data_IF_710599845635
#
_entry.id   IF_710599845635
#
_cell.length_a   1.000
_cell.length_b   1.000
_cell.length_c   1.000
_cell.angle_alpha   90.00
_cell.angle_beta   90.00
_cell.angle_gamma   90.00
#
_symmetry.space_group_name_H-M   'P 1'
#
loop_
_entity.id
_entity.type
_entity.pdbx_description
1 polymer ?
2 non-polymer ?
3 non-polymer ?
4 non-polymer ?
5 non-polymer ?
6 non-polymer ?
7 water ?
#
# COMPACT_ATOMS: atom_id res chain seq x y z
N UNK A 6 -11.47 28.78 8.22
CA UNK A 6 -11.14 28.10 9.50
C UNK A 6 -9.87 27.26 9.31
N UNK A 7 -8.84 27.48 10.14
CA UNK A 7 -7.58 26.73 10.03
C UNK A 7 -7.75 25.22 9.92
N UNK A 8 -6.87 24.59 9.17
CA UNK A 8 -6.92 23.15 8.95
C UNK A 8 -5.53 22.54 8.91
N UNK A 9 -5.42 21.26 9.28
CA UNK A 9 -4.12 20.60 9.26
C UNK A 9 -3.80 20.12 7.85
N UNK A 10 -4.82 20.14 6.98
CA UNK A 10 -4.66 19.70 5.60
C UNK A 10 -4.65 20.85 4.57
N UNK A 11 -4.38 20.46 3.33
CA UNK A 11 -4.39 21.36 2.18
C UNK A 11 -4.85 20.50 1.00
N UNK A 12 -5.88 20.96 0.30
CA UNK A 12 -6.43 20.24 -0.85
C UNK A 12 -5.87 20.78 -2.16
N UNK A 13 -5.69 19.90 -3.14
CA UNK A 13 -5.19 20.30 -4.45
C UNK A 13 -6.03 19.65 -5.54
N UNK A 14 -5.94 20.21 -6.75
CA UNK A 14 -6.60 19.62 -7.89
C UNK A 14 -5.38 19.20 -8.71
N UNK A 15 -5.59 18.41 -9.75
CA UNK A 15 -4.45 17.95 -10.54
C UNK A 15 -3.62 19.12 -11.07
N UNK A 16 -4.30 20.19 -11.47
CA UNK A 16 -3.65 21.39 -11.99
C UNK A 16 -2.61 21.92 -11.00
N UNK A 17 -3.06 22.19 -9.77
CA UNK A 17 -2.21 22.71 -8.70
C UNK A 17 -1.10 21.75 -8.29
N UNK A 18 -1.45 20.49 -8.12
CA UNK A 18 -0.47 19.49 -7.71
C UNK A 18 0.59 19.27 -8.77
N UNK A 19 0.18 19.42 -10.03
CA UNK A 19 1.08 19.24 -11.17
C UNK A 19 2.24 20.23 -11.18
N UNK A 20 1.98 21.48 -10.79
CA UNK A 20 3.01 22.50 -10.77
C UNK A 20 4.14 22.20 -9.79
N UNK A 21 3.84 21.40 -8.77
CA UNK A 21 4.83 21.05 -7.76
C UNK A 21 5.86 20.01 -8.21
N UNK A 22 5.82 19.63 -9.49
CA UNK A 22 6.76 18.66 -10.02
C UNK A 22 8.16 19.28 -10.15
N UNK A 23 8.18 20.56 -10.54
CA UNK A 23 9.42 21.28 -10.74
C UNK A 23 10.35 20.56 -11.72
N UNK A 24 11.62 20.46 -11.37
CA UNK A 24 12.59 19.81 -12.25
C UNK A 24 12.57 18.28 -12.20
N UNK A 25 11.81 17.72 -11.27
CA UNK A 25 11.74 16.27 -11.11
C UNK A 25 11.70 15.54 -12.46
N UNK A 26 12.72 14.72 -12.73
CA UNK A 26 12.83 13.96 -13.97
C UNK A 26 12.04 12.64 -14.01
N UNK A 27 11.46 12.35 -15.18
CA UNK A 27 10.69 11.13 -15.37
C UNK A 27 11.63 10.05 -15.92
N UNK A 28 11.91 9.04 -15.10
CA UNK A 28 12.82 7.98 -15.49
C UNK A 28 12.12 6.63 -15.66
N UNK A 29 10.91 6.65 -16.22
CA UNK A 29 10.19 5.42 -16.43
C UNK A 29 9.57 5.39 -17.83
N UNK A 30 9.69 4.25 -18.51
CA UNK A 30 9.15 4.11 -19.86
C UNK A 30 7.73 3.52 -19.81
N UNK A 31 6.98 3.74 -20.88
CA UNK A 31 5.61 3.22 -20.96
C UNK A 31 5.62 1.71 -20.80
N UNK A 32 6.69 1.07 -21.28
CA UNK A 32 6.81 -0.38 -21.17
C UNK A 32 7.04 -0.83 -19.73
N UNK A 33 7.87 -0.10 -19.01
CA UNK A 33 8.16 -0.42 -17.61
C UNK A 33 6.92 -0.19 -16.76
N UNK A 34 6.12 0.80 -17.16
CA UNK A 34 4.89 1.13 -16.46
C UNK A 34 3.90 -0.03 -16.50
N UNK A 35 3.77 -0.66 -17.67
CA UNK A 35 2.88 -1.79 -17.84
C UNK A 35 3.18 -2.92 -16.87
N UNK A 36 4.45 -3.22 -16.67
CA UNK A 36 4.82 -4.28 -15.76
C UNK A 36 4.47 -4.00 -14.31
N UNK A 37 4.14 -2.74 -14.01
CA UNK A 37 3.81 -2.36 -12.65
C UNK A 37 2.29 -2.21 -12.50
N UNK A 38 1.62 -2.05 -13.63
CA UNK A 38 0.18 -1.84 -13.66
C UNK A 38 -0.61 -3.10 -13.28
N UNK A 39 -1.55 -2.94 -12.36
CA UNK A 39 -2.38 -4.06 -11.94
C UNK A 39 -3.63 -4.16 -12.80
N UNK A 40 -4.27 -5.32 -12.79
CA UNK A 40 -5.49 -5.52 -13.58
C UNK A 40 -6.58 -4.51 -13.23
N UNK A 41 -7.00 -3.75 -14.22
CA UNK A 41 -8.06 -2.78 -14.01
C UNK A 41 -7.56 -1.35 -13.82
N UNK A 42 -6.26 -1.19 -13.63
CA UNK A 42 -5.70 0.15 -13.44
C UNK A 42 -5.33 0.85 -14.74
N UNK A 43 -5.72 2.12 -14.82
CA UNK A 43 -5.50 2.94 -16.01
C UNK A 43 -4.19 3.74 -16.10
N UNK A 44 -3.52 3.94 -14.97
CA UNK A 44 -2.30 4.73 -14.95
C UNK A 44 -1.46 4.78 -16.23
N UNK A 45 -1.23 5.99 -16.72
CA UNK A 45 -0.42 6.22 -17.92
C UNK A 45 0.78 7.09 -17.53
N UNK A 46 1.73 7.27 -18.45
CA UNK A 46 2.90 8.09 -18.15
C UNK A 46 2.53 9.51 -17.75
N UNK A 47 1.45 10.02 -18.30
CA UNK A 47 1.04 11.38 -17.96
C UNK A 47 0.83 11.47 -16.45
N UNK A 48 -0.07 10.63 -15.93
CA UNK A 48 -0.39 10.61 -14.50
C UNK A 48 0.86 10.44 -13.64
N UNK A 49 1.82 9.65 -14.12
CA UNK A 49 3.05 9.46 -13.38
C UNK A 49 3.76 10.81 -13.26
N UNK A 50 3.65 11.62 -14.31
CA UNK A 50 4.30 12.93 -14.35
C UNK A 50 3.61 14.00 -13.52
N UNK A 51 2.30 14.11 -13.67
CA UNK A 51 1.53 15.13 -12.96
C UNK A 51 1.16 14.80 -11.52
N UNK A 52 1.26 13.53 -11.15
CA UNK A 52 0.88 13.10 -9.81
C UNK A 52 1.97 12.40 -9.03
N UNK A 53 2.59 11.39 -9.64
CA UNK A 53 3.64 10.67 -8.94
C UNK A 53 4.99 11.36 -8.81
N UNK A 54 5.29 12.30 -9.72
CA UNK A 54 6.58 12.99 -9.64
C UNK A 54 6.61 13.99 -8.48
N UNK A 55 5.56 14.82 -8.35
CA UNK A 55 5.55 15.78 -7.23
C UNK A 55 5.69 15.00 -5.93
N UNK A 56 4.94 13.89 -5.83
CA UNK A 56 4.96 13.04 -4.66
C UNK A 56 6.36 12.55 -4.36
N UNK A 57 7.05 12.03 -5.38
CA UNK A 57 8.40 11.53 -5.18
C UNK A 57 9.31 12.65 -4.68
N UNK A 58 9.09 13.88 -5.18
CA UNK A 58 9.90 15.02 -4.77
C UNK A 58 9.67 15.29 -3.29
N UNK A 59 8.41 15.48 -2.92
CA UNK A 59 8.05 15.71 -1.52
C UNK A 59 8.67 14.65 -0.61
N UNK A 60 8.57 13.39 -1.01
CA UNK A 60 9.14 12.30 -0.22
C UNK A 60 10.66 12.46 -0.10
N UNK A 61 11.30 12.90 -1.18
CA UNK A 61 12.75 13.08 -1.15
C UNK A 61 13.15 14.21 -0.20
N UNK A 62 12.32 15.26 -0.14
CA UNK A 62 12.60 16.38 0.75
C UNK A 62 12.44 15.95 2.22
N UNK A 63 11.52 15.03 2.45
CA UNK A 63 11.24 14.53 3.80
C UNK A 63 12.24 13.50 4.32
N UNK A 64 12.77 12.66 3.43
CA UNK A 64 13.75 11.68 3.88
C UNK A 64 14.90 12.37 4.60
N UNK A 65 15.44 13.40 3.98
CA UNK A 65 16.55 14.16 4.55
C UNK A 65 16.12 14.78 5.88
N UNK A 66 14.98 15.47 5.85
CA UNK A 66 14.43 16.12 7.02
C UNK A 66 14.16 15.13 8.15
N UNK A 67 13.67 13.94 7.80
CA UNK A 67 13.37 12.94 8.82
C UNK A 67 14.65 12.45 9.48
N UNK A 68 15.75 12.46 8.74
CA UNK A 68 17.03 12.04 9.32
C UNK A 68 17.50 13.01 10.40
N UNK A 69 17.20 14.29 10.23
CA UNK A 69 17.58 15.31 11.21
C UNK A 69 17.01 14.90 12.57
N UNK A 70 15.75 14.45 12.57
CA UNK A 70 15.08 14.04 13.79
C UNK A 70 15.74 12.87 14.51
N UNK A 71 15.96 11.76 13.82
CA UNK A 71 16.59 10.62 14.47
C UNK A 71 17.99 10.97 14.91
N UNK A 72 18.63 11.88 14.16
CA UNK A 72 19.97 12.34 14.48
C UNK A 72 19.94 13.11 15.80
N UNK A 73 18.99 14.02 15.92
CA UNK A 73 18.84 14.83 17.13
C UNK A 73 18.76 13.93 18.35
N UNK A 74 17.93 12.89 18.26
CA UNK A 74 17.78 11.97 19.37
C UNK A 74 19.10 11.22 19.59
N UNK A 75 19.76 10.87 18.50
CA UNK A 75 21.04 10.15 18.58
C UNK A 75 22.08 11.02 19.28
N UNK A 76 22.03 12.32 19.01
CA UNK A 76 22.96 13.23 19.64
C UNK A 76 22.65 13.37 21.12
N UNK A 77 21.37 13.50 21.45
CA UNK A 77 20.94 13.62 22.85
C UNK A 77 21.45 12.43 23.66
N UNK A 78 21.34 11.24 23.08
CA UNK A 78 21.77 10.02 23.76
C UNK A 78 23.29 9.88 23.77
N UNK A 79 23.96 10.82 23.13
CA UNK A 79 25.42 10.78 23.08
C UNK A 79 25.93 9.74 22.11
N UNK A 80 25.03 8.92 21.58
CA UNK A 80 25.38 7.87 20.63
C UNK A 80 26.27 8.43 19.52
N UNK A 81 27.14 7.58 18.96
CA UNK A 81 28.04 8.02 17.90
C UNK A 81 27.27 8.45 16.65
N UNK A 82 27.66 9.57 16.05
CA UNK A 82 26.99 10.04 14.84
C UNK A 82 26.90 8.80 13.94
N UNK A 83 25.68 8.48 13.51
CA UNK A 83 25.43 7.27 12.72
C UNK A 83 25.87 7.17 11.26
N UNK A 84 26.16 5.92 10.91
CA UNK A 84 26.61 5.45 9.59
C UNK A 84 26.12 6.19 8.34
N UNK A 85 27.05 6.70 7.52
CA UNK A 85 26.66 7.41 6.29
C UNK A 85 26.16 6.37 5.27
N UNK A 86 24.89 6.01 5.41
CA UNK A 86 24.19 5.04 4.59
C UNK A 86 24.16 3.62 5.15
N UNK A 87 23.30 3.56 6.15
CA UNK A 87 22.88 2.46 6.97
C UNK A 87 22.10 3.38 7.91
N UNK A 88 21.44 4.40 7.32
CA UNK A 88 20.66 5.36 8.10
C UNK A 88 19.36 4.72 8.57
N UNK A 89 18.56 5.50 9.26
CA UNK A 89 17.29 4.99 9.75
C UNK A 89 16.37 4.83 8.56
N UNK A 90 16.01 3.58 8.24
CA UNK A 90 15.11 3.28 7.11
C UNK A 90 13.86 4.15 7.16
N UNK A 91 13.51 4.73 6.02
CA UNK A 91 12.35 5.59 5.90
C UNK A 91 11.16 4.71 5.54
N UNK A 92 10.20 4.62 6.45
CA UNK A 92 9.03 3.76 6.25
C UNK A 92 7.82 4.48 5.66
N UNK A 93 7.28 3.92 4.57
CA UNK A 93 6.12 4.49 3.89
C UNK A 93 4.97 3.50 3.92
N UNK A 94 3.80 3.98 4.34
CA UNK A 94 2.64 3.11 4.40
C UNK A 94 1.68 3.44 3.26
N UNK A 95 1.05 2.42 2.71
CA UNK A 95 0.09 2.62 1.61
C UNK A 95 -1.21 1.88 1.95
N UNK A 96 -2.24 2.64 2.31
CA UNK A 96 -3.51 2.06 2.71
C UNK A 96 -4.63 2.33 1.72
N UNK A 97 -5.73 1.62 1.93
CA UNK A 97 -6.91 1.77 1.09
C UNK A 97 -7.71 0.48 0.95
N UNK A 98 -8.92 0.61 0.41
CA UNK A 98 -9.83 -0.52 0.20
C UNK A 98 -9.27 -1.52 -0.80
N UNK A 99 -9.80 -2.74 -0.81
CA UNK A 99 -9.35 -3.72 -1.79
C UNK A 99 -9.86 -3.15 -3.10
N UNK A 100 -9.22 -3.53 -4.20
CA UNK A 100 -9.63 -3.08 -5.54
C UNK A 100 -9.48 -1.58 -5.77
N UNK A 101 -8.78 -0.87 -4.91
CA UNK A 101 -8.63 0.57 -5.12
C UNK A 101 -7.36 0.90 -5.89
N UNK A 102 -6.46 -0.08 -6.04
CA UNK A 102 -5.22 0.16 -6.77
C UNK A 102 -3.96 0.37 -5.95
N UNK A 103 -4.01 0.08 -4.65
CA UNK A 103 -2.84 0.24 -3.80
C UNK A 103 -1.61 -0.44 -4.40
N UNK A 104 -1.82 -1.59 -5.05
CA UNK A 104 -0.75 -2.37 -5.68
C UNK A 104 0.03 -1.56 -6.70
N UNK A 105 -0.70 -0.93 -7.60
CA UNK A 105 -0.10 -0.11 -8.64
C UNK A 105 0.64 1.06 -8.04
N UNK A 106 -0.05 1.82 -7.20
CA UNK A 106 0.50 2.98 -6.54
C UNK A 106 1.81 2.68 -5.82
N UNK A 107 1.86 1.59 -5.08
CA UNK A 107 3.06 1.24 -4.35
C UNK A 107 4.19 0.77 -5.27
N UNK A 108 3.85 0.01 -6.30
CA UNK A 108 4.86 -0.47 -7.24
C UNK A 108 5.42 0.69 -8.07
N UNK A 109 4.57 1.62 -8.45
CA UNK A 109 5.01 2.77 -9.21
C UNK A 109 5.92 3.62 -8.33
N UNK A 110 5.48 3.88 -7.09
CA UNK A 110 6.27 4.68 -6.17
C UNK A 110 7.64 4.02 -5.93
N UNK A 111 7.64 2.72 -5.73
CA UNK A 111 8.89 1.99 -5.49
C UNK A 111 9.83 2.21 -6.67
N UNK A 112 9.29 2.12 -7.87
CA UNK A 112 10.09 2.29 -9.08
C UNK A 112 10.68 3.70 -9.16
N UNK A 113 9.85 4.71 -8.93
CA UNK A 113 10.33 6.09 -9.00
C UNK A 113 11.43 6.34 -7.97
N UNK A 114 11.23 5.88 -6.75
CA UNK A 114 12.22 6.09 -5.70
C UNK A 114 13.50 5.33 -5.94
N UNK A 115 13.42 4.20 -6.63
CA UNK A 115 14.59 3.39 -6.91
C UNK A 115 15.48 4.10 -7.92
N UNK A 116 14.85 4.83 -8.82
CA UNK A 116 15.56 5.57 -9.86
C UNK A 116 15.91 6.98 -9.41
N UNK A 117 16.38 7.10 -8.18
CA UNK A 117 16.78 8.39 -7.66
C UNK A 117 18.29 8.39 -7.53
N UNK A 118 18.88 9.58 -7.43
CA UNK A 118 20.31 9.72 -7.32
C UNK A 118 20.93 8.76 -6.30
N UNK A 119 22.02 8.11 -6.69
CA UNK A 119 22.75 7.19 -5.82
C UNK A 119 22.02 5.86 -5.58
N UNK A 120 20.92 5.66 -6.30
CA UNK A 120 20.13 4.43 -6.24
C UNK A 120 19.89 3.84 -4.85
N UNK A 121 18.83 4.29 -4.17
CA UNK A 121 18.48 3.81 -2.83
C UNK A 121 17.76 2.47 -2.87
N UNK A 122 18.11 1.58 -1.95
CA UNK A 122 17.45 0.28 -1.87
C UNK A 122 16.03 0.50 -1.36
N UNK A 123 15.05 0.28 -2.24
CA UNK A 123 13.65 0.47 -1.92
C UNK A 123 12.86 -0.84 -1.94
N UNK A 124 12.52 -1.35 -0.76
CA UNK A 124 11.76 -2.58 -0.69
C UNK A 124 10.26 -2.32 -0.54
N UNK A 125 9.46 -3.28 -0.98
CA UNK A 125 8.01 -3.18 -0.91
C UNK A 125 7.44 -4.45 -0.29
N UNK A 126 6.72 -4.28 0.82
CA UNK A 126 6.11 -5.42 1.49
C UNK A 126 4.61 -5.24 1.69
N UNK A 127 3.83 -6.19 1.19
CA UNK A 127 2.38 -6.17 1.33
C UNK A 127 2.03 -6.92 2.60
N UNK A 128 0.98 -6.50 3.28
CA UNK A 128 0.62 -7.15 4.54
C UNK A 128 -0.12 -8.47 4.44
N UNK A 129 -0.50 -8.89 3.24
CA UNK A 129 -1.21 -10.16 3.13
C UNK A 129 -0.32 -11.30 3.58
N UNK A 130 0.99 -11.06 3.59
CA UNK A 130 1.93 -12.07 4.02
C UNK A 130 1.90 -12.24 5.54
N UNK A 131 1.15 -11.39 6.22
CA UNK A 131 1.03 -11.47 7.66
C UNK A 131 -0.37 -11.92 8.05
N UNK A 132 -1.14 -12.34 7.07
CA UNK A 132 -2.47 -12.84 7.36
C UNK A 132 -2.22 -14.17 8.05
N UNK A 133 -3.15 -14.60 8.89
CA UNK A 133 -2.98 -15.90 9.53
C UNK A 133 -3.23 -16.94 8.43
N UNK A 134 -2.64 -18.12 8.56
CA UNK A 134 -2.86 -19.17 7.55
C UNK A 134 -4.31 -19.59 7.65
N UNK A 135 -4.86 -20.11 6.56
CA UNK A 135 -6.25 -20.56 6.54
C UNK A 135 -6.61 -21.44 7.74
N UNK A 136 -5.79 -22.43 8.02
CA UNK A 136 -6.01 -23.34 9.14
C UNK A 136 -6.21 -22.54 10.43
N UNK A 137 -5.38 -21.53 10.63
CA UNK A 137 -5.48 -20.70 11.82
C UNK A 137 -6.74 -19.82 11.76
N UNK A 138 -7.05 -19.32 10.57
CA UNK A 138 -8.24 -18.48 10.40
C UNK A 138 -9.49 -19.31 10.69
N UNK A 139 -9.51 -20.54 10.18
CA UNK A 139 -10.64 -21.44 10.40
C UNK A 139 -10.80 -21.63 11.91
N UNK A 140 -9.68 -21.92 12.57
CA UNK A 140 -9.67 -22.12 14.00
C UNK A 140 -10.35 -20.95 14.71
N UNK A 141 -10.02 -19.74 14.27
CA UNK A 141 -10.60 -18.54 14.89
C UNK A 141 -11.92 -18.12 14.25
N UNK A 142 -12.41 -18.91 13.30
CA UNK A 142 -13.67 -18.60 12.63
C UNK A 142 -13.58 -17.30 11.83
N UNK A 143 -12.42 -17.05 11.23
CA UNK A 143 -12.21 -15.83 10.47
C UNK A 143 -12.03 -16.01 8.97
N UNK A 144 -12.33 -17.19 8.44
CA UNK A 144 -12.17 -17.44 7.00
C UNK A 144 -12.99 -16.51 6.09
N UNK A 145 -13.97 -15.82 6.66
CA UNK A 145 -14.77 -14.89 5.88
C UNK A 145 -14.52 -13.48 6.38
N UNK A 146 -13.30 -13.25 6.84
CA UNK A 146 -12.91 -11.94 7.35
C UNK A 146 -11.47 -11.62 6.98
N UNK A 147 -10.97 -12.26 5.92
CA UNK A 147 -9.60 -11.98 5.46
C UNK A 147 -9.54 -10.52 5.05
N UNK A 148 -8.67 -9.77 5.69
CA UNK A 148 -8.56 -8.35 5.39
C UNK A 148 -8.89 -7.54 6.62
N UNK A 149 -9.74 -8.08 7.49
CA UNK A 149 -10.11 -7.42 8.74
C UNK A 149 -8.89 -7.43 9.66
N UNK A 150 -8.78 -6.44 10.55
CA UNK A 150 -7.64 -6.36 11.49
C UNK A 150 -7.33 -7.67 12.23
N UNK A 151 -8.37 -8.32 12.73
CA UNK A 151 -8.22 -9.56 13.48
C UNK A 151 -7.70 -10.75 12.64
N UNK A 152 -7.68 -10.63 11.32
CA UNK A 152 -7.21 -11.74 10.50
C UNK A 152 -5.69 -11.72 10.28
N UNK A 153 -5.02 -10.74 10.86
CA UNK A 153 -3.58 -10.62 10.75
C UNK A 153 -2.80 -10.93 12.03
N UNK A 154 -1.58 -11.44 11.87
CA UNK A 154 -0.72 -11.68 13.02
C UNK A 154 -0.08 -10.29 13.16
N UNK A 155 -0.78 -9.41 13.88
CA UNK A 155 -0.32 -8.04 14.09
C UNK A 155 1.01 -7.92 14.82
N UNK A 156 1.29 -8.83 15.75
CA UNK A 156 2.54 -8.80 16.48
C UNK A 156 3.71 -9.15 15.56
N UNK A 157 3.51 -10.15 14.72
CA UNK A 157 4.57 -10.56 13.81
C UNK A 157 4.85 -9.42 12.84
N UNK A 158 3.79 -8.72 12.44
CA UNK A 158 3.91 -7.59 11.52
C UNK A 158 4.69 -6.45 12.16
N UNK A 159 4.25 -6.05 13.35
CA UNK A 159 4.89 -4.98 14.09
C UNK A 159 6.33 -5.34 14.39
N UNK A 160 6.56 -6.64 14.62
CA UNK A 160 7.89 -7.13 14.92
C UNK A 160 8.79 -6.97 13.70
N UNK A 161 8.26 -7.27 12.53
CA UNK A 161 9.00 -7.16 11.28
C UNK A 161 9.41 -5.71 10.96
N UNK A 162 8.45 -4.80 11.04
CA UNK A 162 8.73 -3.40 10.73
C UNK A 162 9.68 -2.77 11.75
N UNK A 163 9.50 -3.12 13.01
CA UNK A 163 10.35 -2.58 14.06
C UNK A 163 11.78 -3.05 13.83
N UNK A 164 11.92 -4.30 13.42
CA UNK A 164 13.24 -4.87 13.14
C UNK A 164 13.94 -4.04 12.08
N UNK A 165 13.27 -3.84 10.96
CA UNK A 165 13.81 -3.08 9.86
C UNK A 165 14.15 -1.62 10.21
N UNK A 166 13.22 -0.90 10.83
CA UNK A 166 13.52 0.49 11.17
C UNK A 166 14.57 0.60 12.25
N UNK A 167 14.70 -0.42 13.10
CA UNK A 167 15.70 -0.43 14.16
C UNK A 167 17.10 -0.73 13.62
N UNK A 168 17.23 -0.91 12.31
CA UNK A 168 18.54 -1.17 11.74
C UNK A 168 19.01 -2.60 11.58
N UNK A 169 18.11 -3.57 11.71
CA UNK A 169 18.50 -4.98 11.55
C UNK A 169 19.13 -5.21 10.19
N UNK A 170 20.00 -6.21 10.07
CA UNK A 170 20.66 -6.47 8.79
C UNK A 170 19.73 -7.20 7.84
N UNK A 171 18.82 -7.98 8.41
CA UNK A 171 17.85 -8.71 7.61
C UNK A 171 16.63 -9.04 8.48
N UNK A 172 15.47 -9.00 7.85
CA UNK A 172 14.20 -9.30 8.50
C UNK A 172 13.39 -10.11 7.50
N UNK A 173 12.55 -11.00 7.99
CA UNK A 173 11.75 -11.83 7.10
C UNK A 173 10.26 -11.74 7.32
N UNK A 174 9.51 -11.82 6.22
CA UNK A 174 8.06 -11.76 6.25
C UNK A 174 7.54 -13.02 5.57
N UNK A 175 6.37 -13.53 6.02
CA UNK A 175 5.85 -14.73 5.35
C UNK A 175 5.32 -14.29 4.00
N UNK A 176 4.92 -15.23 3.16
CA UNK A 176 4.42 -14.88 1.83
C UNK A 176 3.04 -15.45 1.60
N UNK A 177 2.18 -14.64 1.01
CA UNK A 177 0.81 -15.06 0.73
C UNK A 177 0.60 -15.35 -0.75
N UNK A 178 -0.05 -16.48 -1.05
CA UNK A 178 -0.33 -16.84 -2.44
C UNK A 178 -1.79 -16.51 -2.78
N UNK A 179 -2.00 -15.71 -3.82
CA UNK A 179 -3.35 -15.40 -4.25
C UNK A 179 -3.88 -16.54 -5.10
N UNK A 180 -2.97 -17.37 -5.59
CA UNK A 180 -3.37 -18.50 -6.41
C UNK A 180 -3.92 -19.59 -5.48
N UNK A 181 -3.23 -19.83 -4.37
CA UNK A 181 -3.66 -20.83 -3.42
C UNK A 181 -4.52 -20.27 -2.28
N UNK A 182 -4.67 -18.94 -2.24
CA UNK A 182 -5.52 -18.30 -1.24
C UNK A 182 -5.05 -18.60 0.18
N UNK A 183 -3.74 -18.72 0.37
CA UNK A 183 -3.21 -19.03 1.69
C UNK A 183 -1.73 -18.65 1.77
N UNK A 184 -1.16 -18.80 2.96
CA UNK A 184 0.25 -18.51 3.18
C UNK A 184 1.06 -19.68 2.59
N UNK A 185 2.16 -19.37 1.92
CA UNK A 185 3.00 -20.39 1.29
C UNK A 185 3.95 -21.06 2.28
N UNK A 186 3.81 -22.38 2.45
CA UNK A 186 4.71 -23.06 3.39
C UNK A 186 6.18 -22.85 3.05
N UNK A 187 6.95 -22.39 4.04
CA UNK A 187 8.37 -22.17 3.86
C UNK A 187 8.81 -20.93 3.09
N UNK A 188 7.88 -20.22 2.49
CA UNK A 188 8.26 -19.03 1.74
C UNK A 188 8.53 -17.86 2.66
N UNK A 189 9.51 -17.04 2.30
CA UNK A 189 9.87 -15.88 3.08
C UNK A 189 10.41 -14.79 2.18
N UNK A 190 10.16 -13.54 2.56
CA UNK A 190 10.66 -12.39 1.82
C UNK A 190 11.68 -11.78 2.76
N UNK A 191 12.93 -11.69 2.31
CA UNK A 191 13.99 -11.16 3.14
C UNK A 191 14.26 -9.70 2.76
N UNK A 192 14.23 -8.84 3.77
CA UNK A 192 14.46 -7.42 3.58
C UNK A 192 15.78 -7.12 4.31
N UNK A 193 16.74 -6.53 3.59
CA UNK A 193 18.04 -6.24 4.16
C UNK A 193 18.37 -4.75 4.25
N UNK A 194 18.25 -4.20 5.45
CA UNK A 194 18.54 -2.80 5.71
C UNK A 194 18.32 -1.89 4.51
N UNK A 195 17.07 -1.76 4.04
CA UNK A 195 16.83 -0.89 2.89
C UNK A 195 16.83 0.57 3.32
N UNK A 196 16.88 1.48 2.36
CA UNK A 196 16.88 2.90 2.68
C UNK A 196 15.43 3.32 2.87
N UNK A 197 14.55 2.70 2.09
CA UNK A 197 13.14 2.98 2.14
C UNK A 197 12.36 1.68 2.06
N UNK A 198 11.40 1.53 2.97
CA UNK A 198 10.54 0.36 3.00
C UNK A 198 9.10 0.81 2.85
N UNK A 199 8.43 0.27 1.85
CA UNK A 199 7.04 0.61 1.61
C UNK A 199 6.19 -0.56 2.10
N UNK A 200 5.30 -0.29 3.05
CA UNK A 200 4.43 -1.30 3.62
C UNK A 200 3.04 -1.02 3.07
N UNK A 201 2.55 -1.93 2.23
CA UNK A 201 1.25 -1.76 1.60
C UNK A 201 0.22 -2.75 2.14
N UNK A 202 -0.96 -2.25 2.46
CA UNK A 202 -2.03 -3.09 2.98
C UNK A 202 -3.27 -2.31 3.36
N UNK A 203 -4.40 -3.02 3.45
CA UNK A 203 -5.69 -2.44 3.79
C UNK A 203 -5.73 -1.58 5.06
N UNK A 204 -5.27 -2.14 6.19
CA UNK A 204 -5.31 -1.44 7.46
C UNK A 204 -3.96 -1.00 8.04
N UNK A 205 -2.99 -0.69 7.18
CA UNK A 205 -1.69 -0.29 7.69
C UNK A 205 -1.75 0.99 8.54
N UNK A 206 -2.75 1.84 8.33
CA UNK A 206 -2.86 3.07 9.10
C UNK A 206 -3.61 2.98 10.43
N UNK A 207 -3.98 1.79 10.85
CA UNK A 207 -4.69 1.63 12.11
C UNK A 207 -3.90 1.98 13.36
N UNK A 208 -4.60 2.51 14.36
CA UNK A 208 -3.99 2.85 15.65
C UNK A 208 -4.65 1.93 16.64
N UNK A 209 -4.10 1.86 17.86
CA UNK A 209 -4.69 0.99 18.86
C UNK A 209 -4.11 1.15 20.25
N UNK A 210 -4.48 0.26 21.18
CA UNK A 210 -4.02 0.27 22.57
C UNK A 210 -2.58 -0.24 22.69
N UNK A 211 -1.95 -0.44 21.55
CA UNK A 211 -0.57 -0.90 21.53
C UNK A 211 0.13 -0.15 20.39
N UNK A 212 1.45 -0.07 20.43
CA UNK A 212 2.17 0.62 19.38
C UNK A 212 2.00 -0.24 18.11
N UNK A 213 1.69 0.40 16.99
CA UNK A 213 1.47 -0.31 15.73
C UNK A 213 2.34 0.21 14.61
N UNK A 214 2.43 -0.53 13.49
CA UNK A 214 3.27 -0.10 12.39
C UNK A 214 2.99 1.33 11.94
N UNK A 215 1.74 1.78 12.01
CA UNK A 215 1.39 3.14 11.60
C UNK A 215 2.14 4.16 12.46
N UNK A 216 2.54 3.75 13.66
CA UNK A 216 3.27 4.62 14.57
C UNK A 216 4.72 4.76 14.14
N UNK A 217 5.15 3.88 13.24
CA UNK A 217 6.51 3.91 12.73
C UNK A 217 6.58 4.49 11.33
N UNK A 218 5.45 4.92 10.77
CA UNK A 218 5.48 5.49 9.43
C UNK A 218 6.04 6.90 9.44
N UNK A 219 6.91 7.21 8.47
CA UNK A 219 7.48 8.54 8.35
C UNK A 219 6.64 9.29 7.33
N UNK A 220 5.90 8.53 6.52
CA UNK A 220 5.02 9.08 5.48
C UNK A 220 3.96 8.04 5.15
N UNK A 221 2.76 8.48 4.80
CA UNK A 221 1.72 7.52 4.47
C UNK A 221 0.80 7.98 3.36
N UNK A 222 0.35 7.03 2.55
CA UNK A 222 -0.57 7.31 1.46
C UNK A 222 -1.87 6.55 1.67
N UNK A 223 -2.97 7.15 1.23
CA UNK A 223 -4.28 6.52 1.31
C UNK A 223 -4.93 6.72 -0.06
N UNK A 224 -5.04 5.64 -0.83
CA UNK A 224 -5.66 5.68 -2.15
C UNK A 224 -7.17 5.64 -1.90
N UNK A 225 -7.84 6.72 -2.27
CA UNK A 225 -9.27 6.86 -2.04
C UNK A 225 -10.15 6.95 -3.30
N UNK A 226 -11.44 6.70 -3.10
CA UNK A 226 -12.43 6.76 -4.18
C UNK A 226 -13.80 6.61 -3.55
N UNK A 227 -14.85 6.99 -4.28
CA UNK A 227 -16.20 6.87 -3.77
C UNK A 227 -16.49 5.38 -3.61
N UNK A 228 -17.04 5.00 -2.48
CA UNK A 228 -17.33 3.60 -2.21
C UNK A 228 -18.06 2.88 -3.35
N UNK A 229 -19.05 3.53 -3.97
CA UNK A 229 -19.79 2.91 -5.07
C UNK A 229 -18.86 2.63 -6.25
N UNK A 230 -17.94 3.56 -6.51
CA UNK A 230 -17.00 3.39 -7.61
C UNK A 230 -16.08 2.22 -7.35
N UNK A 231 -15.62 2.07 -6.11
CA UNK A 231 -14.74 0.98 -5.76
C UNK A 231 -15.46 -0.36 -5.91
N UNK A 232 -16.74 -0.41 -5.53
CA UNK A 232 -17.50 -1.65 -5.68
C UNK A 232 -17.58 -2.01 -7.15
N UNK A 233 -17.84 -1.02 -7.99
CA UNK A 233 -17.92 -1.26 -9.42
C UNK A 233 -16.58 -1.82 -9.90
N UNK A 234 -15.48 -1.21 -9.46
CA UNK A 234 -14.15 -1.66 -9.85
C UNK A 234 -13.96 -3.11 -9.40
N UNK A 235 -14.39 -3.40 -8.17
CA UNK A 235 -14.27 -4.75 -7.62
C UNK A 235 -15.05 -5.79 -8.45
N UNK A 236 -16.32 -5.51 -8.70
CA UNK A 236 -17.16 -6.42 -9.48
C UNK A 236 -16.58 -6.60 -10.88
N UNK A 237 -16.26 -5.48 -11.51
CA UNK A 237 -15.70 -5.52 -12.85
C UNK A 237 -14.43 -6.38 -12.86
N UNK A 238 -13.55 -6.19 -11.89
CA UNK A 238 -12.33 -6.98 -11.84
C UNK A 238 -12.66 -8.46 -11.57
N UNK A 239 -13.72 -8.72 -10.82
CA UNK A 239 -14.12 -10.08 -10.52
C UNK A 239 -14.48 -10.79 -11.83
N UNK A 240 -15.34 -10.18 -12.64
CA UNK A 240 -15.73 -10.78 -13.91
C UNK A 240 -14.51 -11.01 -14.80
N UNK A 241 -13.65 -10.00 -14.90
CA UNK A 241 -12.45 -10.08 -15.72
C UNK A 241 -11.49 -11.19 -15.29
N UNK A 242 -11.49 -11.53 -14.01
CA UNK A 242 -10.59 -12.58 -13.54
C UNK A 242 -11.04 -13.96 -13.96
N UNK A 243 -12.26 -14.07 -14.48
CA UNK A 243 -12.77 -15.36 -14.94
C UNK A 243 -11.87 -15.94 -16.03
N UNK A 244 -11.22 -15.07 -16.80
CA UNK A 244 -10.33 -15.56 -17.83
C UNK A 244 -8.84 -15.37 -17.53
N UNK A 245 -8.51 -14.77 -16.39
CA UNK A 245 -7.10 -14.63 -16.03
C UNK A 245 -6.84 -15.47 -14.78
N UNK A 246 -6.88 -14.84 -13.61
CA UNK A 246 -6.62 -15.52 -12.35
C UNK A 246 -7.46 -16.78 -12.11
N UNK A 247 -8.78 -16.69 -12.25
CA UNK A 247 -9.65 -17.83 -12.01
C UNK A 247 -9.53 -18.95 -13.05
N UNK A 248 -8.97 -18.64 -14.21
CA UNK A 248 -8.85 -19.64 -15.27
C UNK A 248 -7.92 -20.79 -14.88
N UNK A 249 -6.93 -20.50 -14.06
CA UNK A 249 -6.00 -21.52 -13.61
C UNK A 249 -6.74 -22.56 -12.77
N UNK A 250 -6.52 -23.85 -13.07
CA UNK A 250 -7.19 -24.93 -12.33
C UNK A 250 -6.80 -24.99 -10.84
N UNK A 251 -5.66 -24.41 -10.49
CA UNK A 251 -5.21 -24.41 -9.09
C UNK A 251 -5.90 -23.33 -8.28
N UNK A 252 -6.53 -22.38 -8.95
CA UNK A 252 -7.20 -21.29 -8.27
C UNK A 252 -8.34 -21.75 -7.37
N UNK A 253 -8.42 -21.18 -6.17
CA UNK A 253 -9.47 -21.51 -5.22
C UNK A 253 -10.70 -20.68 -5.56
N UNK A 254 -10.71 -20.13 -6.75
CA UNK A 254 -11.81 -19.31 -7.24
C UNK A 254 -12.10 -19.83 -8.64
N UNK A 255 -11.53 -20.99 -8.98
CA UNK A 255 -11.70 -21.56 -10.31
C UNK A 255 -13.12 -21.94 -10.70
N UNK A 256 -13.99 -22.17 -9.72
CA UNK A 256 -15.35 -22.54 -10.05
C UNK A 256 -16.10 -21.31 -10.53
N UNK A 257 -15.55 -20.14 -10.28
CA UNK A 257 -16.16 -18.88 -10.70
C UNK A 257 -15.92 -18.58 -12.17
N UNK A 258 -14.89 -19.21 -12.74
CA UNK A 258 -14.54 -18.99 -14.14
C UNK A 258 -15.73 -19.25 -15.07
N UNK A 259 -16.52 -20.28 -14.74
CA UNK A 259 -17.67 -20.66 -15.56
C UNK A 259 -18.90 -19.79 -15.38
N UNK A 260 -18.98 -19.06 -14.26
CA UNK A 260 -20.13 -18.20 -14.01
C UNK A 260 -20.42 -17.28 -15.18
N UNK A 261 -21.70 -16.97 -15.38
CA UNK A 261 -22.10 -16.08 -16.46
C UNK A 261 -21.87 -14.67 -15.94
N UNK A 262 -22.07 -13.67 -16.79
CA UNK A 262 -21.87 -12.31 -16.36
C UNK A 262 -22.72 -11.99 -15.12
N UNK A 263 -24.03 -12.18 -15.24
CA UNK A 263 -24.93 -11.88 -14.12
C UNK A 263 -24.66 -12.75 -12.89
N UNK A 264 -24.28 -14.01 -13.10
CA UNK A 264 -23.98 -14.91 -11.99
C UNK A 264 -22.75 -14.41 -11.22
N UNK A 265 -21.77 -13.91 -11.96
CA UNK A 265 -20.53 -13.42 -11.38
C UNK A 265 -20.79 -12.08 -10.67
N UNK A 266 -21.65 -11.26 -11.27
CA UNK A 266 -21.99 -9.98 -10.66
C UNK A 266 -22.65 -10.20 -9.31
N UNK A 267 -23.51 -11.22 -9.24
CA UNK A 267 -24.18 -11.54 -8.00
C UNK A 267 -23.18 -12.00 -6.95
N UNK A 268 -22.31 -12.92 -7.35
CA UNK A 268 -21.30 -13.43 -6.43
C UNK A 268 -20.39 -12.30 -5.92
N UNK A 269 -19.85 -11.50 -6.85
CA UNK A 269 -18.95 -10.41 -6.48
C UNK A 269 -19.63 -9.42 -5.54
N UNK A 270 -20.88 -9.08 -5.84
CA UNK A 270 -21.63 -8.16 -5.01
C UNK A 270 -21.84 -8.67 -3.60
N UNK A 271 -22.03 -9.98 -3.47
CA UNK A 271 -22.26 -10.56 -2.16
C UNK A 271 -20.99 -10.54 -1.32
N UNK A 272 -19.86 -10.82 -1.95
CA UNK A 272 -18.58 -10.80 -1.24
C UNK A 272 -18.29 -9.38 -0.80
N UNK A 273 -18.59 -8.43 -1.69
CA UNK A 273 -18.37 -7.03 -1.37
C UNK A 273 -19.30 -6.60 -0.23
N UNK A 274 -20.56 -7.02 -0.31
CA UNK A 274 -21.54 -6.66 0.70
C UNK A 274 -21.21 -7.25 2.07
N UNK A 275 -20.82 -8.50 2.10
CA UNK A 275 -20.53 -9.17 3.36
C UNK A 275 -19.11 -9.07 3.90
N UNK A 276 -18.14 -8.78 3.05
CA UNK A 276 -16.77 -8.71 3.54
C UNK A 276 -16.05 -7.37 3.37
N UNK A 277 -15.75 -7.04 2.13
CA UNK A 277 -14.98 -5.85 1.82
C UNK A 277 -15.61 -4.51 2.13
N UNK A 278 -16.91 -4.36 1.93
CA UNK A 278 -17.54 -3.09 2.23
C UNK A 278 -17.51 -2.83 3.74
N UNK A 279 -17.95 -3.81 4.56
CA UNK A 279 -17.95 -3.63 6.01
C UNK A 279 -16.56 -3.26 6.52
N UNK A 280 -15.54 -3.96 6.05
CA UNK A 280 -14.16 -3.70 6.46
C UNK A 280 -13.72 -2.28 6.10
N UNK A 281 -14.09 -1.82 4.90
CA UNK A 281 -13.74 -0.48 4.44
C UNK A 281 -14.40 0.57 5.35
N UNK A 282 -15.70 0.41 5.58
CA UNK A 282 -16.46 1.36 6.42
C UNK A 282 -16.07 1.36 7.90
N UNK A 283 -15.88 0.18 8.46
CA UNK A 283 -15.55 0.03 9.87
C UNK A 283 -14.08 0.18 10.24
N UNK A 284 -13.18 -0.22 9.36
CA UNK A 284 -11.77 -0.16 9.71
C UNK A 284 -10.85 0.68 8.87
N UNK A 285 -11.00 0.60 7.55
CA UNK A 285 -10.13 1.34 6.65
C UNK A 285 -10.40 2.83 6.60
N UNK A 286 -11.62 3.20 6.22
CA UNK A 286 -11.97 4.61 6.13
C UNK A 286 -11.64 5.42 7.39
N UNK A 287 -11.84 4.84 8.59
CA UNK A 287 -11.54 5.56 9.83
C UNK A 287 -10.05 5.88 10.02
N UNK A 288 -9.20 5.36 9.15
CA UNK A 288 -7.77 5.62 9.24
C UNK A 288 -7.33 6.69 8.25
N UNK A 289 -8.20 7.02 7.29
CA UNK A 289 -7.88 8.01 6.29
C UNK A 289 -7.46 9.37 6.83
N UNK A 290 -8.11 9.85 7.90
CA UNK A 290 -7.77 11.15 8.48
C UNK A 290 -6.30 11.38 8.84
N UNK A 291 -5.58 10.32 9.20
CA UNK A 291 -4.17 10.51 9.57
C UNK A 291 -3.15 10.27 8.46
N UNK A 292 -3.62 9.95 7.26
CA UNK A 292 -2.71 9.72 6.14
C UNK A 292 -2.02 11.02 5.74
N UNK A 293 -0.72 10.94 5.42
CA UNK A 293 0.02 12.13 5.02
C UNK A 293 -0.56 12.70 3.72
N UNK A 294 -0.84 11.81 2.77
CA UNK A 294 -1.38 12.23 1.48
C UNK A 294 -2.49 11.30 1.01
N UNK A 295 -3.62 11.88 0.65
CA UNK A 295 -4.75 11.11 0.15
C UNK A 295 -4.90 11.32 -1.35
N UNK A 296 -4.85 10.22 -2.11
CA UNK A 296 -4.98 10.28 -3.55
C UNK A 296 -6.42 9.94 -3.87
N UNK A 297 -7.20 10.96 -4.22
CA UNK A 297 -8.61 10.78 -4.54
C UNK A 297 -8.78 10.47 -6.02
N UNK A 298 -9.33 9.29 -6.32
CA UNK A 298 -9.56 8.85 -7.69
C UNK A 298 -11.02 9.01 -8.09
N UNK A 299 -11.24 9.28 -9.37
CA UNK A 299 -12.59 9.40 -9.89
C UNK A 299 -13.01 8.06 -10.48
N UNK A 300 -14.29 7.94 -10.81
CA UNK A 300 -14.87 6.71 -11.37
C UNK A 300 -14.03 6.03 -12.45
N UNK A 301 -13.18 6.79 -13.12
CA UNK A 301 -12.34 6.23 -14.17
C UNK A 301 -10.94 5.90 -13.69
N UNK A 302 -10.78 5.75 -12.37
CA UNK A 302 -9.49 5.42 -11.76
C UNK A 302 -8.50 6.58 -11.82
N UNK A 303 -8.95 7.71 -12.35
CA UNK A 303 -8.09 8.88 -12.50
C UNK A 303 -7.92 9.67 -11.19
N UNK A 304 -6.67 9.88 -10.76
CA UNK A 304 -6.43 10.66 -9.54
C UNK A 304 -6.58 12.12 -9.92
N UNK A 305 -7.66 12.77 -9.48
CA UNK A 305 -7.88 14.17 -9.82
C UNK A 305 -7.88 15.15 -8.63
N UNK A 306 -7.75 14.62 -7.43
CA UNK A 306 -7.73 15.45 -6.23
C UNK A 306 -6.78 14.86 -5.20
N UNK A 307 -6.09 15.74 -4.46
CA UNK A 307 -5.16 15.28 -3.43
C UNK A 307 -5.31 16.09 -2.16
N UNK A 308 -5.18 15.43 -1.01
CA UNK A 308 -5.30 16.11 0.27
C UNK A 308 -4.01 15.82 1.04
N UNK A 309 -3.27 16.87 1.33
CA UNK A 309 -2.02 16.74 2.04
C UNK A 309 -2.14 17.24 3.47
N UNK A 310 -1.40 16.62 4.37
CA UNK A 310 -1.39 17.04 5.76
C UNK A 310 -0.22 17.99 5.92
N UNK A 311 -0.50 19.25 6.19
CA UNK A 311 0.57 20.21 6.38
C UNK A 311 0.93 20.11 7.86
N UNK A 312 -0.03 19.68 8.67
CA UNK A 312 0.14 19.49 10.11
C UNK A 312 -0.27 18.06 10.48
#
# INVERSE_FOLDING_TARGET
MSRLSEPSPYVEFDRRQWRALRMSTPLALTEEELVGLRGLGEQIDLLEVEEVYLPLARLIHLQVAARQRLFAATAEFLGEPQQNPDRPVPFIIGVAGSVAVGKSTTARVLQALLARWDHHPRVDLVTTDGFLYPNAELQRRNLMHRKGFPESYNRRALMRFVTSVKSGSDYACAPVYSHLHYDIIPGAEQVVRHPDILILEGLNVLQTGPTLMVSDLFDFSLYVDARIEDIEQWYVSRFLAMRTTAFADPESHFHHYAAFSDSQAVVAAREIWRTINRPNLVENILPTRPRATLVLRKDADHSINRLRLRKL
#
